data_IF_373574629716
#
_entry.id   IF_373574629716
#
_cell.length_a   1.000
_cell.length_b   1.000
_cell.length_c   1.000
_cell.angle_alpha   90.00
_cell.angle_beta   90.00
_cell.angle_gamma   90.00
#
_symmetry.space_group_name_H-M   'P 1'
#
loop_
_entity.id
_entity.type
_entity.pdbx_description
1 polymer ?
#
# COMPACT_ATOMS: atom_id res chain seq x y z
N UNK A 1 15.75 1.79 17.49
CA UNK A 1 14.78 2.76 16.51
C UNK A 1 14.28 1.45 15.84
N UNK A 2 13.33 1.31 15.41
CA UNK A 2 12.17 0.20 14.71
C UNK A 2 13.11 0.69 13.41
N UNK A 3 13.03 -0.20 12.50
CA UNK A 3 13.76 0.02 11.02
C UNK A 3 12.55 0.13 10.17
N UNK A 4 13.04 1.58 8.99
CA UNK A 4 11.99 2.05 8.28
C UNK A 4 11.85 1.57 6.80
N UNK A 5 11.00 1.63 6.24
CA UNK A 5 10.80 0.68 4.91
C UNK A 5 10.00 1.60 3.68
N UNK A 6 10.82 1.33 2.68
CA UNK A 6 10.36 1.93 1.37
C UNK A 6 9.47 0.71 0.60
N UNK A 7 7.79 0.70 0.65
CA UNK A 7 7.61 0.00 -0.24
C UNK A 7 7.14 0.81 -1.97
N UNK A 8 7.03 -0.35 -2.74
CA UNK A 8 6.70 0.31 -3.85
C UNK A 8 5.25 -0.52 -3.78
N UNK A 9 4.48 0.16 -4.28
CA UNK A 9 3.28 -0.02 -4.99
C UNK A 9 2.78 -0.19 -5.99
N UNK A 10 2.07 -1.45 -7.02
CA UNK A 10 1.65 -1.82 -7.88
C UNK A 10 0.10 -1.67 -8.19
N UNK A 11 -0.91 -1.02 -8.87
CA UNK A 11 -2.26 -0.88 -9.12
C UNK A 11 -2.26 -1.69 -10.49
N UNK A 12 -2.99 -2.85 -10.34
CA UNK A 12 -3.48 -3.51 -11.48
C UNK A 12 -4.84 -3.51 -11.62
N UNK A 13 -4.96 -4.01 -13.10
CA UNK A 13 -6.15 -3.75 -13.11
C UNK A 13 -6.36 -4.44 -15.20
N UNK A 14 -6.75 -6.46 -14.32
CA UNK A 14 -7.25 -6.95 -15.68
C UNK A 14 -5.99 -7.03 -16.32
N UNK A 15 -4.78 -7.07 -15.87
CA UNK A 15 -3.57 -7.41 -16.57
C UNK A 15 -2.53 -6.53 -17.19
N UNK A 16 -3.05 -5.12 -16.61
CA UNK A 16 -2.02 -4.07 -16.87
C UNK A 16 -2.22 -3.45 -15.39
N UNK A 17 -0.60 -2.78 -15.39
CA UNK A 17 -0.56 -1.71 -14.24
C UNK A 17 -0.84 -0.66 -14.73
N UNK A 18 -1.49 0.32 -13.90
CA UNK A 18 -2.16 1.55 -13.30
C UNK A 18 -1.37 2.97 -12.81
N UNK A 19 -1.50 3.96 -13.34
CA UNK A 19 -1.28 5.09 -12.50
C UNK A 19 -2.36 5.38 -12.09
N UNK A 20 -2.50 6.09 -11.17
CA UNK A 20 -3.78 6.87 -10.00
C UNK A 20 -3.19 8.37 -10.05
N UNK A 21 -4.54 8.91 -10.03
CA UNK A 21 -4.41 10.32 -10.29
C UNK A 21 -5.58 10.70 -9.29
N UNK A 22 -5.61 10.75 -8.21
CA UNK A 22 -6.76 11.31 -7.45
C UNK A 22 -7.71 10.37 -7.70
N UNK A 23 -7.56 8.83 -7.69
CA UNK A 23 -8.14 7.47 -8.07
C UNK A 23 -8.65 7.23 -8.92
N UNK A 24 -7.97 8.65 -10.08
CA UNK A 24 -8.18 8.26 -11.20
C UNK A 24 -7.40 7.33 -12.03
N UNK A 25 -7.55 6.47 -12.82
CA UNK A 25 -6.65 4.86 -13.34
C UNK A 25 -6.15 5.67 -14.43
N UNK A 26 -5.27 5.26 -15.28
CA UNK A 26 -4.41 5.22 -16.52
C UNK A 26 -3.61 4.14 -16.66
N UNK A 27 -4.32 3.78 -17.85
CA UNK A 27 -3.17 2.46 -18.31
C UNK A 27 -1.53 2.61 -18.31
N UNK A 28 -0.54 1.84 -18.14
CA UNK A 28 0.76 1.86 -18.19
C UNK A 28 1.40 1.15 -19.20
N UNK A 29 0.90 -0.12 -19.29
CA UNK A 29 1.47 -1.30 -19.31
C UNK A 29 1.11 -3.26 -18.62
N UNK A 30 1.84 -3.98 -18.99
CA UNK A 30 1.43 -5.04 -18.32
C UNK A 30 2.67 -5.68 -17.79
N UNK A 31 2.85 -6.54 -17.01
CA UNK A 31 4.02 -7.54 -16.86
C UNK A 31 5.19 -7.50 -17.86
N UNK A 32 5.05 -7.21 -19.67
CA UNK A 32 6.57 -7.06 -19.80
C UNK A 32 7.02 -5.98 -20.03
N UNK A 33 5.89 -5.09 -19.72
CA UNK A 33 6.01 -3.26 -19.64
C UNK A 33 7.36 -3.20 -18.42
N UNK A 34 6.54 -3.80 -17.22
CA UNK A 34 6.78 -3.49 -15.94
C UNK A 34 8.44 -4.35 -15.51
N UNK A 35 8.38 -5.20 -16.07
CA UNK A 35 9.92 -6.21 -16.42
C UNK A 35 11.02 -5.26 -16.89
N UNK A 36 10.69 -4.98 -18.58
CA UNK A 36 11.41 -3.77 -19.43
C UNK A 36 11.98 -2.39 -18.78
N UNK A 37 11.00 -2.30 -17.73
CA UNK A 37 11.05 -0.33 -17.12
C UNK A 37 11.64 -0.75 -15.25
N UNK A 38 11.88 -2.03 -14.82
CA UNK A 38 12.50 -2.23 -13.40
C UNK A 38 13.10 -3.20 -13.26
N UNK A 39 12.99 -3.99 -13.95
CA UNK A 39 13.86 -5.46 -13.41
C UNK A 39 13.37 -6.23 -12.57
N UNK A 40 12.65 -6.98 -12.09
CA UNK A 40 11.91 -7.04 -10.60
C UNK A 40 13.04 -7.88 -10.01
N UNK A 41 14.04 -8.86 -10.56
CA UNK A 41 15.36 -9.25 -9.94
C UNK A 41 16.38 -8.37 -9.11
N UNK A 42 16.41 -7.06 -9.82
CA UNK A 42 17.22 -5.78 -8.96
C UNK A 42 15.92 -5.14 -8.26
N UNK A 43 14.96 -5.03 -9.05
CA UNK A 43 13.96 -3.78 -7.54
C UNK A 43 13.90 -4.08 -6.37
N UNK A 44 13.84 -5.38 -6.26
CA UNK A 44 13.87 -6.27 -4.45
C UNK A 44 14.95 -5.67 -4.03
N UNK A 45 16.02 -5.33 -4.75
CA UNK A 45 17.36 -4.84 -3.23
C UNK A 45 16.51 -3.64 -3.13
N UNK A 46 16.08 -2.44 -3.69
CA UNK A 46 15.63 -1.42 -3.93
C UNK A 46 14.49 -0.89 -2.87
N UNK A 47 13.93 -1.94 -2.20
CA UNK A 47 12.19 -1.82 -1.82
C UNK A 47 12.19 -3.22 -0.52
N UNK A 48 11.19 -2.32 0.67
CA UNK A 48 11.62 -3.49 1.65
C UNK A 48 10.48 -4.41 1.49
N UNK A 49 9.34 -3.84 0.72
CA UNK A 49 8.29 -4.75 0.47
C UNK A 49 7.37 -4.40 -0.93
N UNK A 50 6.91 -5.29 -1.91
CA UNK A 50 6.01 -4.65 -2.66
C UNK A 50 4.49 -5.17 -2.44
N UNK A 51 3.75 -3.85 -2.95
CA UNK A 51 2.34 -4.43 -2.73
C UNK A 51 1.83 -3.78 -4.01
N UNK A 52 0.28 -4.72 -4.48
CA UNK A 52 0.45 -5.47 -5.35
C UNK A 52 -1.39 -4.95 -5.28
N UNK A 53 -2.04 -4.06 -5.52
CA UNK A 53 -3.86 -3.93 -5.42
C UNK A 53 -4.50 -3.74 -6.62
N UNK A 54 -5.17 -5.54 -6.66
CA UNK A 54 -6.17 -4.94 -7.87
C UNK A 54 -7.26 -3.99 -7.90
N UNK A 55 -7.36 -2.97 -8.72
CA UNK A 55 -7.82 -2.09 -8.60
C UNK A 55 -9.53 -1.77 -9.88
N UNK A 56 -9.76 -3.43 -9.81
CA UNK A 56 -10.85 -2.72 -10.92
C UNK A 56 -12.04 -2.84 -10.32
N UNK A 57 -12.63 -2.06 -11.10
CA UNK A 57 -14.05 -1.70 -10.99
C UNK A 57 -15.17 -1.92 -11.20
N UNK A 58 -14.74 -2.60 -12.24
CA UNK A 58 -15.95 -3.39 -13.33
C UNK A 58 -16.04 -4.76 -13.22
N UNK A 59 -15.38 -5.77 -13.60
CA UNK A 59 -14.95 -6.78 -13.73
C UNK A 59 -13.74 -7.04 -13.19
N UNK A 60 -13.26 -7.92 -12.16
CA UNK A 60 -12.52 -8.44 -11.09
C UNK A 60 -12.17 -10.04 -11.44
N UNK A 61 -10.90 -10.40 -12.16
CA UNK A 61 -10.84 -11.90 -12.43
C UNK A 61 -9.68 -12.21 -11.01
N UNK A 62 -9.69 -12.58 -10.40
CA UNK A 62 -8.75 -12.94 -9.62
C UNK A 62 -8.32 -14.56 -10.05
N UNK A 63 -8.89 -14.92 -10.37
CA UNK A 63 -7.76 -16.04 -11.16
C UNK A 63 -6.51 -15.29 -12.18
N UNK A 64 -7.03 -14.43 -13.04
CA UNK A 64 -5.88 -13.84 -13.68
C UNK A 64 -4.77 -13.08 -13.11
N UNK A 65 -5.54 -12.44 -11.75
CA UNK A 65 -4.94 -11.61 -11.07
C UNK A 65 -3.61 -12.59 -10.45
N UNK A 66 -3.99 -13.70 -9.39
CA UNK A 66 -3.47 -14.69 -9.13
C UNK A 66 -2.43 -15.42 -10.16
N UNK A 67 -2.60 -15.25 -11.00
CA UNK A 67 -1.56 -15.65 -12.01
C UNK A 67 -0.58 -15.26 -12.08
N UNK A 68 -0.74 -13.61 -12.92
CA UNK A 68 0.27 -11.97 -12.97
C UNK A 68 0.94 -12.37 -11.56
N UNK A 69 0.90 -11.98 -10.26
CA UNK A 69 0.94 -12.59 -9.15
C UNK A 69 1.98 -13.42 -9.12
N UNK A 70 1.99 -14.46 -8.94
CA UNK A 70 2.92 -15.63 -9.42
C UNK A 70 3.72 -15.09 -10.08
N UNK A 71 3.77 -14.74 -10.83
CA UNK A 71 4.80 -14.57 -12.06
C UNK A 71 5.65 -13.30 -11.49
N UNK A 72 5.00 -12.28 -10.66
CA UNK A 72 5.71 -10.99 -10.09
C UNK A 72 6.61 -11.65 -8.74
N UNK A 73 6.23 -12.26 -7.86
CA UNK A 73 6.44 -13.37 -6.87
C UNK A 73 7.75 -14.14 -7.07
N UNK A 74 7.91 -14.66 -8.28
CA UNK A 74 9.11 -15.82 -8.70
C UNK A 74 10.01 -15.05 -8.62
N UNK A 75 10.17 -13.57 -9.32
CA UNK A 75 11.52 -13.22 -9.66
C UNK A 75 11.48 -11.71 -8.94
N UNK A 76 10.63 -11.11 -7.48
CA UNK A 76 10.83 -10.30 -6.87
C UNK A 76 11.20 -11.22 -5.09
N UNK A 77 12.60 -10.43 -4.84
CA UNK A 77 12.69 -10.97 -3.29
C UNK A 77 12.52 -10.83 -2.39
N UNK A 78 11.71 -9.42 -2.30
CA UNK A 78 11.09 -8.37 -1.25
C UNK A 78 9.63 -9.00 -0.92
N UNK A 79 9.26 -9.17 0.42
CA UNK A 79 8.00 -9.45 0.76
C UNK A 79 6.97 -8.86 0.04
N UNK A 80 5.98 -9.61 -0.47
CA UNK A 80 5.30 -9.16 -0.95
C UNK A 80 3.48 -9.15 -0.49
N UNK A 81 3.12 -7.94 -0.52
CA UNK A 81 1.27 -7.67 0.22
C UNK A 81 0.72 -7.36 -0.97
N UNK A 82 -0.72 -8.51 -1.08
CA UNK A 82 -1.40 -8.44 -2.32
C UNK A 82 -2.87 -8.00 -1.84
N UNK A 83 -3.82 -7.48 -2.43
CA UNK A 83 -5.05 -6.81 -2.08
C UNK A 83 -6.15 -6.60 -3.26
N UNK A 84 -7.54 -6.35 -3.23
CA UNK A 84 -8.30 -5.80 -3.75
C UNK A 84 -9.55 -6.63 -3.76
N UNK A 85 -10.77 -5.84 -3.23
CA UNK A 85 -12.45 -6.82 -3.33
C UNK A 85 -11.92 -7.96 -2.59
N UNK A 86 -11.16 -8.55 -1.71
CA UNK A 86 -11.30 -9.54 -0.65
C UNK A 86 -12.67 -9.21 0.03
N UNK A 87 -13.27 -10.20 -0.10
CA UNK A 87 -14.62 -10.36 0.83
C UNK A 87 -14.62 -11.85 1.05
N UNK A 88 -14.20 -12.97 1.14
CA UNK A 88 -13.75 -14.26 2.00
C UNK A 88 -12.77 -14.93 2.22
N UNK A 89 -12.28 -15.60 3.00
CA UNK A 89 -11.49 -16.06 3.64
C UNK A 89 -10.62 -17.21 2.36
N UNK A 90 -11.00 -17.58 1.61
CA UNK A 90 -10.35 -18.16 0.49
C UNK A 90 -10.01 -17.02 -0.28
N UNK A 91 -10.89 -16.21 -0.79
CA UNK A 91 -9.82 -15.16 -1.38
C UNK A 91 -8.87 -14.79 -0.67
N UNK A 92 -8.65 -14.75 0.57
CA UNK A 92 -7.69 -14.50 1.60
C UNK A 92 -6.36 -15.40 1.02
N UNK A 93 -6.94 -16.55 1.15
CA UNK A 93 -5.91 -17.80 0.87
C UNK A 93 -5.71 -18.19 -0.30
N UNK A 94 -6.20 -17.85 -1.66
CA UNK A 94 -5.72 -17.37 -3.08
C UNK A 94 -4.34 -16.81 -3.21
N UNK A 95 -4.98 -15.28 -2.52
CA UNK A 95 -3.51 -14.66 -2.90
C UNK A 95 -3.01 -14.99 -2.38
N UNK A 96 -2.93 -15.96 -0.93
CA UNK A 96 -1.31 -16.12 -0.18
C UNK A 96 -0.78 -17.52 -0.49
N UNK A 97 -1.56 -18.00 -0.85
CA UNK A 97 -1.05 -19.24 -2.22
C UNK A 97 -0.33 -18.95 -3.50
N UNK A 98 -0.59 -17.54 -3.56
CA UNK A 98 -0.35 -17.55 -4.86
C UNK A 98 1.46 -16.39 -4.70
N UNK A 99 1.95 -16.51 -3.69
CA UNK A 99 2.94 -16.17 -3.50
C UNK A 99 2.33 -15.13 -2.73
N UNK A 100 1.77 -14.46 -2.00
CA UNK A 100 1.77 -12.92 -1.35
C UNK A 100 1.79 -13.42 0.33
N UNK A 101 2.78 -12.52 1.17
CA UNK A 101 2.83 -12.43 2.60
C UNK A 101 1.75 -12.72 3.51
N UNK A 102 1.23 -10.99 2.56
CA UNK A 102 0.03 -10.54 3.47
C UNK A 102 -1.02 -10.07 2.52
N UNK A 103 -2.30 -9.55 3.06
CA UNK A 103 -3.43 -9.26 2.22
C UNK A 103 -3.56 -7.99 2.67
N UNK A 104 -4.24 -7.09 1.70
CA UNK A 104 -4.71 -5.86 1.88
C UNK A 104 -5.90 -5.88 1.59
N UNK A 105 -6.37 -4.86 2.48
CA UNK A 105 -8.07 -5.19 2.84
C UNK A 105 -8.44 -3.86 3.35
N UNK A 106 -9.33 -3.58 3.00
CA UNK A 106 -9.91 -1.72 2.84
C UNK A 106 -11.25 -1.95 2.79
N UNK A 107 -12.48 -2.12 1.73
CA UNK A 107 -13.86 -1.97 2.00
C UNK A 107 -14.10 -3.19 2.88
N UNK A 108 -13.97 -4.37 3.41
CA UNK A 108 -14.48 -5.59 4.22
C UNK A 108 -13.69 -4.93 5.99
N UNK A 109 -13.25 -4.05 5.91
CA UNK A 109 -12.20 -2.85 7.49
C UNK A 109 -14.19 -2.60 7.70
N UNK A 110 -14.47 -1.88 7.05
CA UNK A 110 -16.16 -1.50 7.48
C UNK A 110 -17.06 -1.94 7.30
N UNK A 111 -17.13 -2.92 6.25
CA UNK A 111 -18.65 -3.75 5.80
C UNK A 111 -18.61 -5.13 6.88
N UNK A 112 -18.05 -6.19 7.17
CA UNK A 112 -17.28 -7.45 7.28
C UNK A 112 -16.23 -7.37 8.31
N UNK A 113 -16.64 -6.50 9.46
CA UNK A 113 -15.02 -6.93 10.45
C UNK A 113 -14.86 -8.14 11.00
N UNK A 114 -16.36 -9.32 11.05
CA UNK A 114 -16.13 -10.70 11.39
C UNK A 114 -14.93 -11.25 10.46
N UNK A 115 -15.01 -10.93 8.99
CA UNK A 115 -14.27 -11.79 7.55
C UNK A 115 -12.55 -10.98 8.44
N UNK A 116 -12.42 -10.28 9.05
CA UNK A 116 -11.23 -9.94 9.23
C UNK A 116 -10.42 -11.12 10.55
N UNK A 117 -11.64 -11.41 11.78
CA UNK A 117 -10.91 -12.43 12.60
C UNK A 117 -10.58 -13.28 11.86
N UNK A 118 -12.07 -13.83 11.11
CA UNK A 118 -11.82 -14.99 10.22
C UNK A 118 -9.70 -15.52 9.79
N UNK A 119 -9.96 -14.29 8.75
CA UNK A 119 -8.43 -14.25 8.22
C UNK A 119 -7.49 -14.37 9.15
N UNK A 120 -7.75 -13.40 10.09
CA UNK A 120 -6.70 -14.05 11.10
C UNK A 120 -6.39 -15.09 12.21
N UNK A 121 -7.63 -15.36 12.13
CA UNK A 121 -7.59 -16.86 13.04
C UNK A 121 -7.05 -17.99 12.21
N UNK A 122 -6.98 -17.97 10.71
CA UNK A 122 -6.35 -19.27 9.95
C UNK A 122 -4.62 -18.58 9.65
N UNK A 123 -4.49 -17.09 9.67
CA UNK A 123 -3.40 -16.98 8.68
C UNK A 123 -2.75 -16.09 9.80
N UNK A 124 -3.17 -15.53 10.67
CA UNK A 124 -2.65 -14.66 12.10
C UNK A 124 -2.85 -13.25 11.12
N UNK A 125 -2.63 -12.23 12.56
CA UNK A 125 -2.58 -10.93 12.18
C UNK A 125 -1.50 -9.73 11.42
N UNK A 126 -0.70 -10.92 11.63
CA UNK A 126 0.70 -10.03 11.25
C UNK A 126 0.51 -10.36 9.32
N UNK A 127 -0.39 -11.47 9.17
CA UNK A 127 -0.86 -10.91 7.52
C UNK A 127 -1.62 -10.29 6.92
N UNK A 128 -1.99 -9.40 7.83
CA UNK A 128 -3.26 -8.07 7.77
C UNK A 128 -2.83 -7.19 7.46
N UNK A 129 -2.90 -6.15 6.48
CA UNK A 129 -2.56 -4.73 6.57
C UNK A 129 -4.15 -4.15 6.36
N UNK A 130 -4.44 -3.17 6.99
CA UNK A 130 -5.54 -2.49 7.24
C UNK A 130 -5.42 -1.19 6.19
N UNK A 131 -6.06 -1.49 4.98
CA UNK A 131 -5.98 -0.10 4.28
C UNK A 131 -6.91 0.86 4.64
N UNK A 132 -6.95 2.10 4.86
CA UNK A 132 -7.82 3.15 4.77
C UNK A 132 -7.48 4.55 3.67
N UNK A 133 -8.65 4.57 3.26
CA UNK A 133 -8.16 5.91 1.77
C UNK A 133 -8.79 7.14 3.00
N UNK A 134 -7.92 8.27 2.64
CA UNK A 134 -8.76 9.30 3.45
C UNK A 134 -8.65 10.36 2.86
N UNK A 135 -9.90 11.37 2.95
CA UNK A 135 -9.69 12.98 2.34
C UNK A 135 -9.82 13.78 3.08
N UNK A 136 -8.73 14.74 3.20
CA UNK A 136 -8.83 16.24 3.96
C UNK A 136 -10.43 17.39 3.27
N UNK A 137 -11.43 16.84 4.34
CA UNK A 137 -12.50 18.20 3.98
C UNK A 137 -12.68 18.86 5.34
N UNK A 138 -12.88 20.11 4.87
CA UNK A 138 -13.60 20.97 5.82
C UNK A 138 -12.23 20.74 7.22
N UNK A 139 -10.96 21.16 7.22
CA UNK A 139 -10.04 20.98 8.23
C UNK A 139 -10.09 19.26 8.91
N UNK A 140 -10.82 18.54 8.63
CA UNK A 140 -10.65 17.14 9.02
C UNK A 140 -10.86 16.02 7.97
N UNK A 141 -10.39 15.11 8.22
CA UNK A 141 -10.00 13.78 7.47
C UNK A 141 -10.82 13.18 8.16
N UNK A 142 -11.76 12.56 6.57
CA UNK A 142 -12.81 11.62 6.18
C UNK A 142 -12.59 10.18 5.51
N UNK A 143 -12.72 9.29 5.74
CA UNK A 143 -12.69 8.05 5.48
C UNK A 143 -13.70 7.43 4.14
N UNK A 144 -13.28 7.51 3.33
CA UNK A 144 -13.72 6.82 2.24
C UNK A 144 -13.39 5.41 1.82
N UNK A 145 -14.60 4.23 1.80
CA UNK A 145 -14.13 3.17 0.98
C UNK A 145 -14.57 2.84 -0.59
N UNK A 146 -14.67 1.56 -0.99
CA UNK A 146 -15.17 1.00 -2.62
C UNK A 146 -14.10 2.06 -3.63
N UNK A 147 -12.74 2.08 -3.41
CA UNK A 147 -11.63 3.02 -4.37
C UNK A 147 -12.27 4.55 -4.27
N UNK A 148 -12.33 5.02 -2.92
CA UNK A 148 -12.35 6.61 -2.48
C UNK A 148 -14.20 7.29 -3.55
N UNK A 149 -14.83 5.83 -3.44
CA UNK A 149 -15.88 6.55 -3.93
C UNK A 149 -17.10 6.47 -3.00
N UNK A 150 -16.90 6.31 -1.81
CA UNK A 150 -18.22 6.41 -0.91
C UNK A 150 -17.39 7.03 0.66
N UNK A 151 -17.45 8.16 1.10
CA UNK A 151 -17.24 8.54 1.86
C UNK A 151 -18.19 7.91 3.32
N UNK A 152 -17.49 7.64 3.97
CA UNK A 152 -17.79 6.83 5.43
C UNK A 152 -18.71 7.66 6.41
N UNK A 153 -19.37 7.61 7.41
CA UNK A 153 -19.74 8.33 8.91
C UNK A 153 -18.94 8.64 9.61
N UNK A 154 -17.42 8.21 9.37
CA UNK A 154 -16.31 8.23 10.30
C UNK A 154 -15.38 9.14 9.96
N UNK A 155 -14.91 10.09 11.41
CA UNK A 155 -13.14 10.54 10.59
C UNK A 155 -12.44 9.40 10.90
N UNK A 156 -11.41 9.96 10.13
CA UNK A 156 -10.22 8.82 10.84
C UNK A 156 -9.88 8.69 11.94
N UNK A 157 -9.75 9.66 13.06
CA UNK A 157 -9.73 9.36 14.29
C UNK A 157 -10.60 8.28 14.93
N UNK A 158 -12.05 8.29 14.06
CA UNK A 158 -12.88 7.23 15.12
C UNK A 158 -12.79 5.97 14.26
N UNK A 159 -12.16 6.14 13.20
CA UNK A 159 -11.97 4.66 12.25
C UNK A 159 -10.80 4.08 12.98
N UNK A 160 -9.40 4.85 13.06
CA UNK A 160 -8.61 4.25 13.75
C UNK A 160 -8.91 3.81 15.08
N UNK A 161 -9.55 4.25 15.74
CA UNK A 161 -10.06 3.44 17.19
C UNK A 161 -10.66 2.40 17.04
N UNK A 162 -11.50 2.29 15.88
CA UNK A 162 -11.78 0.72 15.34
C UNK A 162 -11.23 -0.33 15.21
N UNK A 163 -10.18 0.01 14.11
CA UNK A 163 -9.16 -0.28 13.47
C UNK A 163 -8.17 -1.05 15.03
N UNK A 164 -8.05 -0.52 16.15
CA UNK A 164 -6.82 -0.97 17.23
C UNK A 164 -7.97 -2.24 17.42
N UNK A 165 -9.16 -2.56 17.79
CA UNK A 165 -10.01 -3.23 17.90
C UNK A 165 -9.80 -4.70 16.87
N UNK A 166 -9.00 -4.75 15.63
CA UNK A 166 -9.54 -5.62 14.88
C UNK A 166 -7.92 -6.40 15.03
N UNK A 167 -7.75 -7.59 14.63
CA UNK A 167 -6.84 -8.52 14.65
C UNK A 167 -6.04 -8.00 13.20
N UNK A 168 -5.37 -7.03 12.96
CA UNK A 168 -4.84 -6.13 12.27
C UNK A 168 -3.17 -6.19 12.18
N UNK A 169 -2.50 -6.25 11.24
CA UNK A 169 -0.92 -5.93 11.58
C UNK A 169 -0.36 -4.82 11.23
N UNK A 170 -0.92 -4.00 9.96
CA UNK A 170 -0.26 -3.10 9.84
C UNK A 170 -1.54 -2.27 9.54
N UNK A 171 -1.61 -0.81 9.82
CA UNK A 171 -2.36 -0.05 8.95
C UNK A 171 -1.28 0.42 7.35
N UNK A 172 -2.08 0.79 6.48
CA UNK A 172 -2.03 1.46 5.13
C UNK A 172 -2.54 2.58 4.81
N UNK A 173 -2.28 4.00 5.36
CA UNK A 173 -2.68 5.08 5.07
C UNK A 173 -2.97 5.39 3.25
N UNK A 174 -3.66 6.25 3.43
CA UNK A 174 -3.61 6.59 1.33
C UNK A 174 -4.25 7.88 1.93
N UNK A 175 -2.94 9.18 1.19
CA UNK A 175 -3.85 10.18 0.84
C UNK A 175 -4.52 10.36 -0.10
N UNK A 176 -6.27 10.33 -0.35
CA UNK A 176 -6.58 10.48 -1.81
C UNK A 176 -6.43 12.14 -2.17
N UNK A 177 -6.54 13.10 -2.10
CA UNK A 177 -5.87 14.51 -2.25
C UNK A 177 -4.37 14.61 -2.61
N UNK A 178 -3.96 13.75 -2.28
CA UNK A 178 -2.22 13.64 -2.57
C UNK A 178 -1.87 12.45 -3.96
N UNK A 179 -2.63 11.17 -4.05
CA UNK A 179 -2.34 10.34 -4.88
C UNK A 179 -2.09 10.94 -6.28
N UNK A 180 -1.56 10.78 -6.41
CA UNK A 180 -0.59 10.59 -8.13
C UNK A 180 -0.34 12.22 -8.56
N UNK A 181 -0.42 13.24 -7.06
CA UNK A 181 0.48 14.60 -7.42
C UNK A 181 1.70 14.11 -7.77
N UNK A 182 2.30 13.94 -7.16
CA UNK A 182 3.70 14.30 -7.04
C UNK A 182 4.17 15.17 -6.20
N UNK A 183 3.41 16.21 -5.48
CA UNK A 183 3.43 17.39 -4.61
C UNK A 183 4.02 17.13 -3.04
N UNK A 184 4.60 16.33 -2.59
CA UNK A 184 4.88 15.12 -1.76
C UNK A 184 3.76 14.74 -0.46
N UNK A 185 3.73 14.27 0.32
CA UNK A 185 3.02 12.97 1.37
C UNK A 185 2.27 14.23 2.28
N UNK A 186 1.29 13.94 2.84
CA UNK A 186 -0.05 14.73 3.41
C UNK A 186 0.12 14.77 5.21
N UNK A 187 1.55 15.26 5.20
CA UNK A 187 1.99 14.54 6.65
C UNK A 187 1.15 15.27 7.83
N UNK A 188 0.25 16.39 7.04
CA UNK A 188 -0.69 16.98 8.55
C UNK A 188 -1.81 15.62 8.83
N UNK A 189 -2.15 14.72 8.19
CA UNK A 189 -2.89 13.40 8.49
C UNK A 189 -2.47 12.69 9.63
N UNK A 190 -1.22 13.17 9.82
CA UNK A 190 -0.74 12.09 10.92
C UNK A 190 -0.83 12.90 12.39
N UNK A 191 -1.14 14.68 12.81
CA UNK A 191 -1.84 14.66 13.99
C UNK A 191 -3.12 13.71 14.14
N UNK A 192 -3.93 13.08 13.08
CA UNK A 192 -5.01 12.43 13.45
C UNK A 192 -4.97 10.78 13.77
N UNK A 193 -3.59 10.57 13.66
CA UNK A 193 -3.54 9.17 13.80
C UNK A 193 -3.38 8.57 15.60
N UNK A 194 -3.61 9.78 16.29
CA UNK A 194 -3.11 9.58 18.01
C UNK A 194 -3.57 8.34 18.33
N UNK A 195 -4.77 7.44 18.16
CA UNK A 195 -4.90 6.25 18.65
C UNK A 195 -4.31 5.14 17.94
N UNK A 196 -3.72 5.06 16.78
CA UNK A 196 -3.19 3.62 16.27
C UNK A 196 -1.39 3.72 16.46
N UNK A 197 -1.20 4.37 17.57
CA UNK A 197 0.35 4.26 18.06
C UNK A 197 0.96 2.69 17.93
N UNK A 198 0.00 1.44 18.66
CA UNK A 198 0.73 0.34 18.61
C UNK A 198 0.47 -0.08 17.20
N UNK A 199 0.29 0.38 16.05
CA UNK A 199 0.38 -0.58 14.78
C UNK A 199 1.04 0.15 13.91
N UNK A 200 1.99 -0.82 13.03
CA UNK A 200 2.61 0.00 12.40
C UNK A 200 2.02 0.85 11.39
N UNK A 201 2.58 2.27 10.75
CA UNK A 201 2.28 2.86 9.80
C UNK A 201 2.76 2.72 8.58
N UNK A 202 2.02 2.59 7.53
CA UNK A 202 2.61 2.86 6.47
C UNK A 202 1.75 4.26 5.41
N UNK A 203 2.53 4.94 5.14
CA UNK A 203 1.90 6.20 4.78
C UNK A 203 1.77 6.28 2.80
N UNK A 204 0.95 6.38 2.09
CA UNK A 204 0.99 7.11 0.47
C UNK A 204 0.49 7.90 0.66
N UNK A 205 0.46 8.45 -1.11
CA UNK A 205 0.10 9.49 -1.51
C UNK A 205 0.95 10.75 -2.13
N UNK A 206 1.45 11.19 -3.26
CA UNK A 206 1.86 12.80 -3.63
C UNK A 206 3.66 12.37 -3.59
N UNK A 207 4.27 11.18 -3.47
CA UNK A 207 5.26 10.75 -3.19
C UNK A 207 5.67 10.69 -4.87
N UNK A 208 6.90 12.04 -5.58
CA UNK A 208 7.25 12.16 -6.79
C UNK A 208 8.55 12.39 -6.96
N UNK A 209 9.82 12.11 -5.80
CA UNK A 209 10.93 11.47 -5.28
C UNK A 209 11.42 11.14 -4.31
N UNK A 210 12.77 11.30 -4.29
CA UNK A 210 13.41 10.55 -3.35
C UNK A 210 12.86 11.50 -1.97
N UNK A 211 13.02 12.77 -1.78
CA UNK A 211 13.18 13.91 -1.02
C UNK A 211 11.79 13.66 -0.56
N UNK A 212 10.82 13.26 -0.86
CA UNK A 212 9.40 13.24 -0.39
C UNK A 212 9.19 11.86 0.64
N UNK A 213 10.20 10.91 0.28
CA UNK A 213 10.27 9.29 0.56
C UNK A 213 11.05 9.81 2.26
N UNK A 214 12.10 10.38 2.13
CA UNK A 214 12.71 10.78 3.17
C UNK A 214 12.17 11.78 4.32
N UNK A 215 11.54 12.44 3.64
CA UNK A 215 10.26 13.68 4.92
C UNK A 215 9.67 12.93 5.37
N UNK A 216 9.15 11.70 4.79
CA UNK A 216 7.69 11.05 5.57
C UNK A 216 8.90 9.76 6.61
N UNK A 217 9.87 9.10 5.71
CA UNK A 217 10.63 8.15 7.12
C UNK A 217 11.55 9.18 8.17
N UNK A 218 11.59 10.27 8.21
CA UNK A 218 12.17 11.56 9.28
C UNK A 218 10.78 10.85 10.34
N UNK A 219 9.80 11.21 10.13
CA UNK A 219 8.53 11.37 11.10
C UNK A 219 8.88 10.12 11.59
N UNK A 220 8.51 10.01 12.97
CA UNK A 220 9.03 9.34 14.02
C UNK A 220 7.52 8.44 14.36
N UNK A 221 6.05 8.54 13.89
CA UNK A 221 5.07 7.67 13.70
C UNK A 221 5.13 7.48 12.41
N UNK A 222 5.98 7.48 11.62
CA UNK A 222 6.00 6.32 10.22
C UNK A 222 6.94 5.35 10.36
N UNK A 223 6.23 4.11 9.98
CA UNK A 223 6.77 3.05 9.96
C UNK A 223 7.31 2.87 8.17
N UNK A 224 6.89 3.31 7.77
CA UNK A 224 7.02 3.26 5.76
C UNK A 224 6.29 4.00 5.05
N UNK A 225 7.03 4.59 3.56
CA UNK A 225 6.52 5.48 2.97
C UNK A 225 6.29 4.50 1.81
N UNK A 226 5.26 4.70 1.28
CA UNK A 226 5.08 3.62 -0.16
C UNK A 226 4.79 4.64 -1.54
N UNK A 227 4.99 3.95 -2.73
CA UNK A 227 4.74 5.23 -3.64
C UNK A 227 4.50 4.48 -5.01
N UNK A 228 3.84 4.26 -5.67
CA UNK A 228 2.90 4.12 -7.12
C UNK A 228 3.21 4.94 -8.22
N UNK A 229 4.14 5.40 -8.18
CA UNK A 229 5.17 6.32 -8.70
C UNK A 229 5.36 5.60 -10.19
N UNK A 230 4.86 4.98 -10.82
CA UNK A 230 5.81 3.98 -11.84
C UNK A 230 6.65 4.91 -12.95
N UNK A 231 6.46 6.10 -13.25
CA UNK A 231 7.20 7.16 -14.15
C UNK A 231 8.54 7.63 -13.35
N UNK A 232 7.95 8.15 -12.04
CA UNK A 232 9.29 8.83 -11.52
C UNK A 232 10.61 8.05 -11.30
N UNK A 233 10.05 6.79 -10.55
CA UNK A 233 11.20 5.86 -10.34
C UNK A 233 11.50 4.57 -11.54
N UNK A 234 11.44 4.81 -12.76
CA UNK A 234 11.90 3.88 -13.40
C UNK A 234 13.54 3.90 -13.62
N UNK A 235 13.61 2.48 -13.72
CA UNK A 235 15.01 2.24 -14.25
C UNK A 235 15.89 1.89 -12.33
N UNK A 236 17.04 2.58 -11.92
CA UNK A 236 17.52 2.82 -10.87
C UNK A 236 16.36 3.97 -9.76
N UNK A 237 15.78 4.57 -10.28
CA UNK A 237 15.28 5.70 -9.34
C UNK A 237 14.90 5.31 -8.07
N UNK A 238 14.38 3.93 -8.03
CA UNK A 238 13.72 3.14 -6.16
C UNK A 238 15.44 2.87 -5.78
N UNK A 239 16.39 2.79 -6.42
CA UNK A 239 17.84 2.67 -5.73
C UNK A 239 18.41 3.67 -5.02
N UNK A 240 18.40 4.79 -5.97
CA UNK A 240 18.83 5.76 -6.09
C UNK A 240 18.29 6.99 -4.44
N UNK A 241 16.70 6.34 -4.63
CA UNK A 241 16.28 7.11 -3.59
C UNK A 241 16.49 6.44 -2.14
N UNK A 242 16.48 5.06 -2.52
CA UNK A 242 16.92 4.48 -0.91
C UNK A 242 18.20 5.02 -0.75
N UNK A 243 19.14 5.05 -1.62
CA UNK A 243 20.82 5.51 -1.29
C UNK A 243 20.61 6.82 -0.91
N UNK A 244 19.57 7.70 -1.33
CA UNK A 244 19.47 8.74 -0.68
C UNK A 244 18.98 9.34 0.75
N UNK A 245 18.37 8.07 1.20
CA UNK A 245 17.56 8.36 2.73
C UNK A 245 18.60 7.88 3.14
N UNK A 246 19.47 6.50 2.96
CA UNK A 246 20.75 6.07 3.77
C UNK A 246 21.51 7.36 4.25
N UNK A 247 21.55 7.88 3.13
CA UNK A 247 22.72 9.38 3.11
C UNK A 247 22.75 10.05 3.89
N UNK A 248 20.51 10.65 4.49
CA UNK A 248 19.97 11.18 5.03
C UNK A 248 19.85 10.96 6.53
N UNK A 249 20.31 9.95 6.88
CA UNK A 249 20.67 9.03 8.37
C UNK A 249 19.30 8.32 8.80
N UNK A 250 18.63 7.94 7.22
CA UNK A 250 16.96 7.03 7.90
C UNK A 250 17.98 5.44 7.86
N UNK A 251 17.04 4.83 8.81
CA UNK A 251 17.42 3.26 9.42
C UNK A 251 16.90 2.35 8.94
N UNK A 252 17.39 2.19 7.27
CA UNK A 252 16.83 1.21 6.75
C UNK A 252 17.69 0.08 6.49
N UNK A 253 17.27 -1.23 6.18
CA UNK A 253 17.87 -2.28 6.20
C UNK A 253 19.13 -2.22 4.83
N UNK A 254 19.83 -2.90 5.09
CA UNK A 254 21.18 -2.63 3.93
C UNK A 254 20.98 -4.25 3.50
N UNK A 255 21.09 -4.33 2.37
CA UNK A 255 21.15 -5.86 2.04
C UNK A 255 22.42 -5.85 1.03
#
# INVERSE_FOLDING_TARGET
MLTKRIIFALLYDSGSFMLSRNFRLQRIGDLTWLEENYGFSTVGYAIDELVVIDVSRKHRDTQKFCADLKILTRDCFAPIAAGGGIKTVEHARELLRSGADKVVINTALHDEPDLIDEIAAEFGQQCIIGSIDTQKINNSYRVFKHSGTIETNDSLEHFLLKCTGLPIGEIYLTSVDRDGTGNGLDLEVLDFVGHAKDLPLIIMGGVGNADHIIEGLKDNRVDAVATANLLNFMGDGLARARESAIASGINLPVF
#
